data_IF_426151515889
#
_entry.id   IF_426151515889
#
_cell.length_a   1.000
_cell.length_b   1.000
_cell.length_c   1.000
_cell.angle_alpha   90.00
_cell.angle_beta   90.00
_cell.angle_gamma   90.00
#
_symmetry.space_group_name_H-M   'P 1'
#
loop_
_entity.id
_entity.type
_entity.pdbx_description
1 polymer ?
#
# COMPACT_ATOMS: atom_id res chain seq x y z
N UNK A 1 19.86 9.42 -7.79
CA UNK A 1 18.52 8.60 -7.94
C UNK A 1 18.56 9.29 -6.04
N UNK A 2 16.91 9.91 -5.80
CA UNK A 2 17.15 9.61 -4.72
C UNK A 2 17.10 8.24 -3.66
N UNK A 3 17.28 7.88 -2.48
CA UNK A 3 17.10 6.99 -2.02
C UNK A 3 16.25 7.18 -0.48
N UNK A 4 15.56 6.24 0.34
CA UNK A 4 14.94 6.26 0.88
C UNK A 4 15.65 5.79 2.46
N UNK A 5 15.07 6.21 3.36
CA UNK A 5 16.30 6.20 4.65
C UNK A 5 15.43 6.48 5.91
N UNK A 6 15.65 6.15 7.19
CA UNK A 6 15.16 6.09 8.47
C UNK A 6 15.66 7.02 9.38
N UNK A 7 14.93 7.89 10.11
CA UNK A 7 15.77 8.54 11.11
C UNK A 7 15.43 7.62 12.41
N UNK A 8 16.38 6.86 13.54
CA UNK A 8 16.05 6.40 14.38
C UNK A 8 16.10 7.05 16.06
N UNK A 9 16.37 8.56 15.61
CA UNK A 9 16.58 9.71 16.66
C UNK A 9 15.60 9.61 17.80
N UNK A 10 14.03 9.09 17.32
CA UNK A 10 13.11 9.69 18.20
C UNK A 10 12.17 8.97 17.81
N UNK A 11 11.39 8.02 18.55
CA UNK A 11 10.12 7.10 18.39
C UNK A 11 8.71 8.21 17.98
N UNK A 12 7.79 7.59 17.19
CA UNK A 12 8.31 6.54 16.40
C UNK A 12 9.50 6.79 15.33
N UNK A 13 10.22 5.92 14.58
CA UNK A 13 11.21 6.09 13.96
C UNK A 13 10.51 6.37 12.76
N UNK A 14 11.01 6.94 11.98
CA UNK A 14 10.48 7.40 9.98
C UNK A 14 11.09 7.36 8.92
N UNK A 15 10.25 6.74 8.67
CA UNK A 15 10.46 6.06 7.09
C UNK A 15 10.64 7.47 6.50
N UNK A 16 11.65 7.91 5.96
CA UNK A 16 11.59 9.47 4.93
C UNK A 16 11.43 8.99 3.59
N UNK A 17 10.39 9.15 3.07
CA UNK A 17 10.56 9.53 1.70
C UNK A 17 10.59 10.38 0.67
N UNK A 18 11.63 10.80 0.18
CA UNK A 18 12.22 11.92 -0.73
C UNK A 18 11.48 12.14 -1.78
N UNK A 19 10.47 13.40 -2.66
CA UNK A 19 9.90 13.28 -3.68
C UNK A 19 11.09 13.06 -4.69
N UNK A 20 12.53 12.96 -4.32
CA UNK A 20 12.85 12.63 -6.03
C UNK A 20 13.17 11.10 -5.90
N UNK A 21 12.84 10.79 -5.25
CA UNK A 21 12.78 9.30 -5.30
C UNK A 21 11.04 8.54 -5.70
N UNK A 22 10.41 9.44 -6.02
CA UNK A 22 8.79 9.54 -6.72
C UNK A 22 9.01 9.63 -8.09
N UNK A 23 7.75 8.95 -8.40
CA UNK A 23 7.78 9.31 -10.43
C UNK A 23 7.03 10.37 -10.25
N UNK A 24 7.60 11.42 -11.39
CA UNK A 24 6.80 12.37 -11.52
C UNK A 24 5.82 11.87 -13.11
N UNK A 25 4.79 12.25 -12.64
CA UNK A 25 3.61 12.22 -13.33
C UNK A 25 3.08 13.42 -14.07
N UNK A 26 2.66 14.41 -13.59
CA UNK A 26 2.20 15.82 -14.07
C UNK A 26 2.29 17.05 -12.89
N UNK A 27 2.37 17.71 -13.39
CA UNK A 27 2.47 19.23 -12.19
C UNK A 27 3.13 18.68 -10.86
N UNK A 28 2.18 18.67 -9.73
CA UNK A 28 2.61 18.64 -8.81
C UNK A 28 2.32 16.84 -7.91
N UNK A 29 1.77 16.41 -9.01
CA UNK A 29 1.34 14.82 -8.61
C UNK A 29 2.58 13.81 -8.96
N UNK A 30 2.55 12.72 -8.22
CA UNK A 30 4.04 11.65 -8.54
C UNK A 30 2.86 10.59 -7.92
N UNK A 31 3.78 9.90 -8.21
CA UNK A 31 3.61 8.03 -7.66
C UNK A 31 5.00 7.55 -7.05
N UNK A 32 4.60 6.54 -6.01
CA UNK A 32 5.25 5.70 -5.43
C UNK A 32 4.63 4.31 -6.19
N UNK A 33 5.69 3.56 -6.21
CA UNK A 33 5.84 2.32 -6.73
C UNK A 33 6.01 1.68 -5.29
N UNK A 34 5.05 0.74 -4.66
CA UNK A 34 5.03 -0.03 -3.54
C UNK A 34 5.50 -1.03 -3.49
N UNK A 35 5.87 -1.83 -5.04
CA UNK A 35 6.30 -2.74 -4.57
C UNK A 35 8.16 -3.19 -4.61
N UNK A 36 8.44 -1.89 -5.40
CA UNK A 36 9.65 -1.01 -5.39
C UNK A 36 9.96 -0.76 -3.65
N UNK A 37 9.29 0.78 -3.12
CA UNK A 37 9.77 0.58 -1.70
C UNK A 37 9.70 -0.64 -1.12
N UNK A 38 8.78 -1.23 -1.05
CA UNK A 38 8.79 -2.29 0.07
C UNK A 38 10.11 -3.29 -0.21
N UNK A 39 10.69 -3.20 -1.43
CA UNK A 39 12.33 -3.99 -1.67
C UNK A 39 13.03 -3.18 -1.03
N UNK A 40 12.99 -1.72 -1.13
CA UNK A 40 14.28 -0.74 -0.85
C UNK A 40 13.74 -0.65 0.87
N UNK A 41 13.09 -0.90 1.43
CA UNK A 41 12.55 -1.22 2.83
C UNK A 41 13.26 -2.12 3.15
N UNK A 42 12.96 -3.19 2.55
CA UNK A 42 13.82 -4.66 3.00
C UNK A 42 15.13 -4.53 3.14
N UNK A 43 15.89 -3.82 2.49
CA UNK A 43 17.32 -2.76 2.00
C UNK A 43 17.56 -2.44 3.05
N UNK A 44 16.80 -0.98 3.71
CA UNK A 44 17.25 -0.66 5.22
C UNK A 44 17.16 -1.32 6.02
N UNK A 45 16.19 -2.71 6.22
CA UNK A 45 16.31 -3.69 7.36
C UNK A 45 17.60 -4.38 7.45
N UNK A 46 17.60 -5.07 6.16
CA UNK A 46 18.64 -5.94 6.43
C UNK A 46 20.47 -5.04 6.35
N UNK A 47 20.35 -3.63 6.42
CA UNK A 47 21.88 -2.34 6.44
C UNK A 47 22.02 -3.08 7.91
N UNK A 48 23.58 -2.11 8.15
CA UNK A 48 24.45 -2.61 9.80
C UNK A 48 23.28 -1.92 10.52
N UNK A 49 22.60 -0.12 10.66
CA UNK A 49 22.04 0.15 11.50
C UNK A 49 20.15 -0.76 11.61
N UNK A 50 19.67 -0.98 10.19
CA UNK A 50 18.55 -1.70 10.40
C UNK A 50 18.54 -3.06 11.43
N UNK A 51 19.53 -3.82 11.18
CA UNK A 51 19.63 -5.18 12.06
C UNK A 51 19.89 -5.09 12.90
N UNK A 52 19.28 -4.26 14.03
CA UNK A 52 19.38 -4.17 15.12
C UNK A 52 17.96 -3.59 15.90
N UNK A 53 17.00 -2.94 15.00
CA UNK A 53 15.87 -2.68 15.14
C UNK A 53 14.69 -4.08 14.50
N UNK A 54 13.40 -4.06 14.99
CA UNK A 54 12.32 -4.66 14.26
C UNK A 54 12.25 -4.50 13.20
N UNK A 55 11.54 -5.87 12.65
CA UNK A 55 10.87 -5.12 11.46
C UNK A 55 10.00 -4.26 10.79
N UNK A 56 10.09 -3.32 9.91
CA UNK A 56 9.42 -2.21 9.99
C UNK A 56 8.11 -2.77 9.07
N UNK A 57 8.08 -3.63 8.35
CA UNK A 57 7.05 -4.12 7.58
C UNK A 57 6.69 -5.30 7.15
N UNK A 58 5.12 -5.81 6.63
CA UNK A 58 5.00 -7.01 7.23
C UNK A 58 3.57 -6.92 5.40
N UNK A 59 4.17 -8.42 5.00
CA UNK A 59 3.14 -8.63 3.84
C UNK A 59 2.44 -9.81 3.85
N UNK A 60 1.31 -9.42 3.81
CA UNK A 60 0.28 -10.64 3.44
C UNK A 60 -0.26 -11.02 2.21
N UNK A 61 0.58 -12.50 1.81
CA UNK A 61 0.21 -12.73 0.60
C UNK A 61 -0.76 -12.92 -0.03
N UNK A 62 -1.29 -12.94 -1.21
CA UNK A 62 -2.88 -12.97 -1.55
C UNK A 62 -3.02 -14.60 -1.63
N UNK A 63 -4.71 -14.54 -1.04
CA UNK A 63 -5.20 -15.96 -0.43
C UNK A 63 -6.44 -15.94 -0.78
N UNK A 64 -7.13 -17.16 -0.95
CA UNK A 64 -8.66 -17.72 -1.73
C UNK A 64 -9.72 -18.13 -0.42
N UNK A 65 -10.33 -17.14 -0.55
CA UNK A 65 -11.44 -17.92 0.79
C UNK A 65 -12.85 -17.91 -0.11
N UNK A 66 -13.19 -19.29 0.07
CA UNK A 66 -14.40 -19.39 -0.71
C UNK A 66 -14.83 -18.77 -2.02
N UNK A 67 -13.86 -19.13 -2.61
CA UNK A 67 -14.14 -19.01 -4.30
C UNK A 67 -13.47 -16.67 -4.34
N UNK A 68 -13.06 -16.12 -3.41
CA UNK A 68 -12.87 -14.49 -3.51
C UNK A 68 -11.60 -14.89 -3.24
N UNK A 69 -10.52 -14.38 -4.40
CA UNK A 69 -9.12 -14.32 -3.97
C UNK A 69 -8.85 -12.51 -3.33
N UNK A 70 -8.35 -12.61 -1.92
CA UNK A 70 -8.14 -11.29 -1.77
C UNK A 70 -6.65 -10.63 -1.85
N UNK A 71 -6.82 -9.79 -2.60
CA UNK A 71 -5.44 -8.96 -3.12
C UNK A 71 -3.99 -8.81 -2.06
N UNK A 72 -2.84 -9.48 -2.28
CA UNK A 72 -1.81 -8.65 -1.12
C UNK A 72 -1.89 -7.52 -0.82
N UNK A 73 -1.48 -7.17 0.93
CA UNK A 73 -1.52 -6.19 1.26
C UNK A 73 0.06 -6.14 1.97
N UNK A 74 0.66 -5.28 1.75
CA UNK A 74 1.81 -4.62 2.28
C UNK A 74 1.29 -3.79 3.56
N UNK A 75 2.27 -3.89 4.38
CA UNK A 75 2.07 -3.20 5.60
C UNK A 75 3.41 -2.23 5.97
N UNK A 76 3.11 -1.19 6.51
CA UNK A 76 3.82 -0.51 7.54
C UNK A 76 3.72 -0.63 9.02
N UNK A 77 4.53 -1.54 10.27
CA UNK A 77 3.95 -1.72 11.46
C UNK A 77 4.32 -0.98 12.69
N UNK A 78 3.40 -0.58 13.45
CA UNK A 78 3.36 0.85 14.09
C UNK A 78 2.51 -0.22 15.48
N UNK A 79 2.17 0.31 16.29
CA UNK A 79 1.74 0.08 17.60
C UNK A 79 0.15 -0.46 17.60
N UNK A 80 -0.50 -0.14 16.47
CA UNK A 80 -1.75 -0.54 15.94
C UNK A 80 -2.38 -2.23 15.47
N UNK A 81 -0.72 -2.07 14.75
CA UNK A 81 -1.40 -3.34 13.72
C UNK A 81 0.00 -4.01 13.87
N UNK A 82 1.14 -4.40 14.96
CA UNK A 82 2.07 -5.02 15.78
C UNK A 82 2.67 -4.74 16.92
N UNK A 83 3.11 -6.30 17.81
CA UNK A 83 3.11 -6.18 18.79
C UNK A 83 4.88 -5.69 19.35
N UNK A 84 5.48 -5.35 18.19
CA UNK A 84 6.94 -4.43 18.12
C UNK A 84 6.82 -3.27 18.77
N UNK A 85 7.77 -3.61 19.91
CA UNK A 85 8.14 -2.16 20.76
C UNK A 85 8.65 -0.84 19.39
N UNK A 86 9.58 -1.31 18.51
CA UNK A 86 9.54 -0.58 17.20
C UNK A 86 8.93 -0.35 16.90
N UNK A 87 8.34 1.11 16.44
CA UNK A 87 7.44 1.54 15.65
C UNK A 87 7.55 2.93 14.54
N UNK A 88 7.05 2.56 13.54
CA UNK A 88 7.50 3.26 12.50
C UNK A 88 5.92 4.37 11.62
N UNK A 89 6.93 5.20 11.38
CA UNK A 89 5.88 5.90 10.52
C UNK A 89 6.47 6.80 9.14
N UNK A 90 5.58 7.27 8.26
CA UNK A 90 6.18 7.44 6.84
C UNK A 90 6.05 8.80 6.96
N UNK A 91 7.09 9.34 6.23
CA UNK A 91 7.01 10.67 6.49
C UNK A 91 7.97 11.05 4.64
N UNK A 92 6.60 11.91 3.70
CA UNK A 92 7.13 12.37 2.70
C UNK A 92 7.73 13.58 2.76
N UNK A 93 9.34 14.05 2.29
CA UNK A 93 10.42 14.73 2.16
C UNK A 93 10.45 15.56 0.74
N UNK A 94 10.69 16.93 0.91
CA UNK A 94 10.13 18.46 2.45
C UNK A 94 8.89 18.39 2.91
N UNK A 95 8.20 18.52 3.76
CA UNK A 95 7.38 18.72 3.91
C UNK A 95 6.68 19.59 3.07
N UNK A 96 5.68 19.59 1.72
CA UNK A 96 5.42 20.56 1.45
C UNK A 96 3.94 20.42 0.70
N UNK A 97 3.25 21.00 -0.04
CA UNK A 97 2.14 21.02 -0.83
C UNK A 97 2.39 20.11 -1.90
N UNK A 98 2.23 18.24 -2.09
CA UNK A 98 2.14 17.91 -3.54
C UNK A 98 1.22 16.60 -3.34
N UNK A 99 0.93 15.93 -4.70
CA UNK A 99 0.20 14.56 -4.09
C UNK A 99 1.13 13.49 -4.35
N UNK A 100 0.59 12.34 -4.08
CA UNK A 100 1.18 11.02 -4.38
C UNK A 100 0.24 10.05 -4.41
N UNK A 101 0.24 9.51 -5.74
CA UNK A 101 -0.38 8.39 -5.73
C UNK A 101 0.36 7.00 -5.39
N UNK A 102 -0.19 6.27 -4.95
CA UNK A 102 0.09 4.71 -4.44
C UNK A 102 -0.25 4.21 -5.48
N UNK A 103 0.70 3.28 -6.00
CA UNK A 103 0.76 1.88 -7.27
C UNK A 103 1.28 0.62 -7.28
N UNK A 104 0.72 -0.12 -7.25
CA UNK A 104 1.22 -1.91 -7.55
C UNK A 104 0.73 -2.57 -6.55
N UNK A 105 0.56 -2.14 -4.71
CA UNK A 105 -0.24 -2.59 -3.92
C UNK A 105 -0.84 -2.25 -3.04
N UNK A 106 -2.18 -3.10 -2.18
CA UNK A 106 -2.69 -2.59 -1.12
C UNK A 106 -1.61 -2.66 0.06
N UNK A 107 -1.77 -0.98 0.36
CA UNK A 107 -1.11 -0.74 1.75
C UNK A 107 -1.97 0.14 2.47
N UNK A 108 -1.05 0.33 3.86
CA UNK A 108 -1.65 1.11 4.99
C UNK A 108 -0.73 3.19 5.30
N UNK A 109 -0.46 3.40 3.67
CA UNK A 109 0.65 4.24 4.07
C UNK A 109 0.29 5.97 4.24
N UNK A 110 -1.38 5.52 3.23
CA UNK A 110 -2.23 6.86 3.75
C UNK A 110 -2.92 6.96 5.26
N UNK A 111 -2.50 6.23 6.02
CA UNK A 111 -3.45 6.36 7.54
C UNK A 111 -2.92 7.06 8.34
N UNK A 112 -3.74 8.59 8.45
CA UNK A 112 -3.13 9.30 9.63
C UNK A 112 -3.73 8.83 10.91
N UNK A 113 -4.96 8.01 10.65
CA UNK A 113 -5.74 8.19 12.27
C UNK A 113 -4.43 7.15 12.90
N UNK A 114 -4.05 6.09 12.68
CA UNK A 114 -3.58 5.30 13.05
C UNK A 114 -1.78 5.30 13.00
N UNK A 115 -1.64 6.84 12.87
CA UNK A 115 0.02 7.45 13.05
C UNK A 115 0.85 6.67 11.96
N UNK A 116 0.32 6.17 10.80
CA UNK A 116 0.81 5.92 9.54
C UNK A 116 2.11 6.82 8.90
N UNK A 117 0.66 7.69 8.93
CA UNK A 117 1.39 9.03 7.98
C UNK A 117 1.52 10.05 8.94
N UNK A 118 2.94 10.95 8.58
CA UNK A 118 3.55 11.49 9.78
C UNK A 118 3.38 13.02 9.36
N UNK A 119 3.18 13.31 8.28
CA UNK A 119 3.02 14.50 6.77
C UNK A 119 1.42 14.58 6.86
N UNK A 120 0.79 15.85 7.10
CA UNK A 120 -0.77 16.04 6.72
C UNK A 120 -0.85 17.32 5.52
N UNK A 121 0.31 17.24 5.23
CA UNK A 121 0.57 18.70 3.83
C UNK A 121 0.53 18.05 2.39
N UNK A 122 1.45 16.59 2.63
CA UNK A 122 1.46 15.95 1.57
C UNK A 122 0.26 14.88 1.03
N UNK A 123 -0.67 14.94 -0.24
CA UNK A 123 -1.78 14.49 -0.02
C UNK A 123 -1.39 13.25 -0.47
N UNK A 124 -1.95 12.10 0.29
CA UNK A 124 -2.09 10.64 -0.15
C UNK A 124 -3.52 10.19 -1.42
N UNK A 125 -2.87 9.83 -2.27
CA UNK A 125 -3.88 8.75 -3.18
C UNK A 125 -3.88 7.65 -2.73
N UNK A 126 -4.36 7.21 -2.22
CA UNK A 126 -4.46 5.50 -2.26
C UNK A 126 -4.94 4.71 -3.51
N UNK A 127 -4.09 3.55 -3.82
CA UNK A 127 -4.36 2.94 -4.89
C UNK A 127 -5.00 1.48 -4.53
N UNK A 128 -5.27 1.61 -3.24
CA UNK A 128 -6.20 0.51 -2.87
C UNK A 128 -7.71 -0.10 -3.61
N UNK A 129 -6.88 -1.34 -3.95
CA UNK A 129 -8.50 -1.56 -4.37
C UNK A 129 -9.12 -2.68 -3.76
N UNK A 130 -10.70 -2.08 -3.31
CA UNK A 130 -11.21 -2.13 -2.26
C UNK A 130 -12.12 -3.32 -2.67
N UNK A 131 -11.44 -4.31 -2.68
CA UNK A 131 -11.70 -5.57 -2.28
C UNK A 131 -12.30 -6.38 -4.19
N UNK A 132 -11.40 -6.01 -4.99
CA UNK A 132 -11.19 -6.21 -6.06
C UNK A 132 -11.04 -7.59 -6.20
N UNK A 133 -11.51 -8.77 -6.56
CA UNK A 133 -11.81 -10.12 -7.08
C UNK A 133 -10.44 -9.81 -8.32
N UNK A 134 -9.56 -10.34 -8.09
CA UNK A 134 -8.80 -11.05 -8.94
C UNK A 134 -9.39 -11.81 -9.67
N UNK A 135 -10.09 -11.55 -10.85
CA UNK A 135 -10.49 -12.57 -12.16
C UNK A 135 -9.71 -12.93 -12.63
N UNK A 136 -9.32 -14.01 -12.88
CA UNK A 136 -8.03 -14.31 -13.81
C UNK A 136 -8.56 -14.84 -15.44
N UNK A 137 -9.91 -15.24 -14.90
CA UNK A 137 -10.89 -15.43 -16.08
C UNK A 137 -12.22 -15.49 -15.38
N UNK A 138 -13.11 -15.48 -16.63
CA UNK A 138 -14.76 -15.16 -16.54
C UNK A 138 -15.34 -14.02 -16.25
N UNK A 139 -16.60 -13.93 -15.71
CA UNK A 139 -17.56 -13.02 -15.13
C UNK A 139 -17.63 -12.65 -14.23
N UNK A 140 -16.24 -12.93 -12.96
CA UNK A 140 -17.05 -12.93 -12.29
C UNK A 140 -18.23 -13.58 -11.09
N UNK A 141 -18.76 -14.37 -11.52
CA UNK A 141 -20.34 -14.89 -11.34
C UNK A 141 -19.84 -16.48 -10.74
N UNK A 142 -20.85 -16.92 -9.86
CA UNK A 142 -20.19 -18.00 -9.28
C UNK A 142 -21.55 -18.80 -10.33
N UNK A 143 -21.16 -20.21 -10.46
CA UNK A 143 -22.29 -21.02 -12.07
C UNK A 143 -23.80 -20.76 -11.74
N UNK A 144 -23.98 -20.23 -10.33
CA UNK A 144 -25.57 -19.89 -10.03
C UNK A 144 -25.89 -18.87 -10.56
N UNK A 145 -24.90 -18.20 -9.78
CA UNK A 145 -25.56 -16.40 -10.97
C UNK A 145 -25.37 -16.82 -12.05
N UNK A 146 -24.21 -17.06 -12.75
CA UNK A 146 -24.23 -17.42 -14.32
C UNK A 146 -25.48 -18.39 -14.72
N UNK A 147 -25.99 -19.70 -14.12
CA UNK A 147 -27.43 -19.68 -14.36
C UNK A 147 -28.05 -19.25 -14.26
N UNK A 148 -28.29 -18.31 -13.43
CA UNK A 148 -29.68 -17.23 -13.02
C UNK A 148 -29.71 -16.28 -14.37
N UNK A 149 -28.61 -15.60 -14.56
CA UNK A 149 -28.34 -14.55 -15.81
C UNK A 149 -28.78 -15.28 -17.22
N UNK A 150 -27.88 -16.64 -17.32
CA UNK A 150 -28.86 -16.96 -18.49
C UNK A 150 -30.00 -17.78 -18.41
N UNK A 151 -30.63 -17.15 -17.27
CA UNK A 151 -32.00 -17.95 -16.89
C UNK A 151 -33.01 -16.99 -17.29
N UNK A 152 -32.73 -14.89 -17.18
CA UNK A 152 -33.49 -14.27 -17.77
C UNK A 152 -33.93 -14.64 -19.47
N UNK A 153 -35.19 -14.76 -19.14
CA UNK A 153 -36.00 -14.51 -20.34
C UNK A 153 -35.46 -12.63 -21.62
N UNK A 154 -35.03 -13.16 -22.61
CA UNK A 154 -34.26 -12.06 -22.72
C UNK A 154 -35.89 -11.30 -24.00
N UNK A 155 -36.40 -10.54 -22.67
CA UNK A 155 -37.29 -9.65 -23.37
C UNK A 155 -36.98 -8.69 -24.25
N UNK A 156 -37.41 -8.63 -25.75
CA UNK A 156 -37.44 -8.45 -27.29
C UNK A 156 -37.19 -6.76 -26.99
N UNK A 157 -35.88 -6.76 -27.07
CA UNK A 157 -35.17 -5.23 -27.25
C UNK A 157 -36.23 -5.16 -28.52
N UNK A 158 -37.24 -4.32 -29.10
CA UNK A 158 -38.06 -3.84 -30.33
C UNK A 158 -37.05 -2.75 -30.70
#
# INVERSE_FOLDING_TARGET
MAVISVDYSSTPYRIIVPQGYLTPVIGSLYELDTDQFWSDVKALEAADIGMVYQDMQSHNPSYTVAGITYASKIEILNSTNSSNTDIYEIFFSPDTQYSVRLVGSNNNIFDLQNAILANTVTQIIPGNTAGLQLVSAGSGLSSEQNDKLMSLPSYYIR
#
